data_IF_237308746781
#
_entry.id   IF_237308746781
#
_cell.length_a   1.000
_cell.length_b   1.000
_cell.length_c   1.000
_cell.angle_alpha   90.00
_cell.angle_beta   90.00
_cell.angle_gamma   90.00
#
_symmetry.space_group_name_H-M   'P 1'
#
loop_
_entity.id
_entity.type
_entity.pdbx_description
1 polymer ?
#
# COMPACT_ATOMS: atom_id res chain seq x y z
N UNK A 1 -11.95 5.27 13.31
CA UNK A 1 -12.67 5.18 11.84
C UNK A 1 -13.27 6.58 12.19
N UNK A 2 -12.64 7.46 10.90
CA UNK A 2 -13.31 8.68 10.85
C UNK A 2 -14.01 8.86 9.80
N UNK A 3 -14.92 8.62 9.43
CA UNK A 3 -16.01 8.88 8.45
C UNK A 3 -16.49 10.49 7.66
N UNK A 4 -15.35 11.33 8.12
CA UNK A 4 -15.76 12.46 7.79
C UNK A 4 -15.98 13.11 6.23
N UNK A 5 -17.04 13.24 5.79
CA UNK A 5 -17.04 14.35 4.60
C UNK A 5 -18.28 13.06 3.52
N UNK A 6 -19.10 13.04 3.98
CA UNK A 6 -19.60 11.99 3.26
C UNK A 6 -21.12 12.90 3.42
N UNK A 7 -21.71 13.79 2.06
CA UNK A 7 -23.01 14.86 2.52
C UNK A 7 -23.86 13.69 1.85
N UNK A 8 -25.05 13.45 2.61
CA UNK A 8 -25.90 13.01 2.90
C UNK A 8 -26.91 13.58 1.51
N UNK A 9 -26.69 14.44 1.24
CA UNK A 9 -27.60 15.03 0.00
C UNK A 9 -27.45 14.84 -1.62
N UNK A 10 -26.83 14.12 -2.16
CA UNK A 10 -26.65 13.97 -3.08
C UNK A 10 -26.44 12.25 -3.52
N UNK A 11 -27.34 12.33 -4.57
CA UNK A 11 -27.76 10.42 -4.86
C UNK A 11 -26.25 9.80 -5.56
N UNK A 12 -25.47 10.50 -5.58
CA UNK A 12 -24.10 9.15 -6.08
C UNK A 12 -22.85 10.00 -5.55
N UNK A 13 -22.40 9.40 -4.97
CA UNK A 13 -20.51 10.04 -4.07
C UNK A 13 -20.20 11.14 -5.41
N UNK A 14 -19.41 11.59 -4.62
CA UNK A 14 -18.23 12.99 -5.08
C UNK A 14 -16.95 11.61 -5.42
N UNK A 15 -16.04 12.48 -6.26
CA UNK A 15 -14.69 11.74 -6.07
C UNK A 15 -14.37 11.38 -4.84
N UNK A 16 -14.21 12.65 -3.80
CA UNK A 16 -13.61 12.40 -2.82
C UNK A 16 -13.71 11.53 -2.23
N UNK A 17 -15.89 11.73 -2.01
CA UNK A 17 -16.16 10.79 -1.03
C UNK A 17 -15.74 9.08 -1.46
N UNK A 18 -16.25 9.02 -3.35
CA UNK A 18 -15.31 7.59 -3.61
C UNK A 18 -14.04 7.01 -3.16
N UNK A 19 -13.36 8.33 -3.39
CA UNK A 19 -11.93 8.04 -2.70
C UNK A 19 -11.79 7.49 -1.51
N UNK A 20 -12.71 8.17 -0.31
CA UNK A 20 -12.54 8.30 1.13
C UNK A 20 -12.87 6.59 1.22
N UNK A 21 -14.11 6.13 0.74
CA UNK A 21 -14.87 4.77 1.15
C UNK A 21 -13.86 3.81 0.58
N UNK A 22 -13.61 4.17 -0.86
CA UNK A 22 -12.32 2.81 -1.23
C UNK A 22 -11.30 2.78 -0.03
N UNK A 23 -10.60 3.73 0.21
CA UNK A 23 -9.45 4.00 1.45
C UNK A 23 -10.16 3.64 2.75
N UNK A 24 -10.92 3.40 2.95
CA UNK A 24 -11.83 2.92 4.52
C UNK A 24 -12.15 1.35 4.32
N UNK A 25 -12.44 1.05 3.07
CA UNK A 25 -13.13 -0.04 2.38
C UNK A 25 -11.21 -0.98 2.83
N UNK A 26 -10.21 -0.12 2.22
CA UNK A 26 -8.48 -0.87 2.24
C UNK A 26 -8.64 -1.27 3.75
N UNK A 27 -8.47 0.21 4.76
CA UNK A 27 -8.53 -0.19 5.72
C UNK A 27 -9.60 -1.58 6.46
N UNK A 28 -11.05 -2.06 6.18
CA UNK A 28 -11.14 -3.11 6.61
C UNK A 28 -10.86 -4.48 6.15
N UNK A 29 -9.73 -4.24 4.81
CA UNK A 29 -9.36 -5.38 4.20
C UNK A 29 -7.96 -5.65 4.93
N UNK A 30 -7.32 -4.77 5.92
CA UNK A 30 -6.25 -4.84 6.64
C UNK A 30 -5.11 -4.10 5.95
N UNK A 31 -5.38 -2.99 4.97
CA UNK A 31 -4.49 -2.51 4.45
C UNK A 31 -4.12 -1.20 5.13
N UNK A 32 -2.52 -1.30 5.13
CA UNK A 32 -2.20 0.03 5.50
C UNK A 32 -2.04 1.36 4.89
N UNK A 33 -1.57 2.67 5.62
CA UNK A 33 -1.27 3.82 4.31
C UNK A 33 0.12 3.09 3.80
N UNK A 34 0.17 3.43 2.72
CA UNK A 34 1.27 3.15 1.79
C UNK A 34 2.29 4.05 1.78
N UNK A 35 2.25 5.31 2.73
CA UNK A 35 3.35 6.31 2.71
C UNK A 35 4.20 5.69 4.49
N UNK A 36 3.63 4.83 5.18
CA UNK A 36 3.59 3.96 6.23
C UNK A 36 4.38 2.75 5.80
N UNK A 37 4.55 2.10 4.26
CA UNK A 37 5.63 1.63 3.98
C UNK A 37 6.50 1.63 4.20
N UNK A 38 7.60 0.08 4.50
CA UNK A 38 8.37 0.26 4.20
C UNK A 38 9.31 0.45 3.12
N UNK A 39 9.02 0.10 1.84
CA UNK A 39 9.26 0.92 0.70
C UNK A 39 9.10 1.81 0.27
N UNK A 40 8.45 2.87 0.69
CA UNK A 40 8.93 4.50 0.94
C UNK A 40 10.53 4.74 1.39
N UNK A 41 10.78 4.19 2.12
CA UNK A 41 12.37 4.77 2.62
C UNK A 41 13.40 5.05 1.41
N UNK A 42 13.02 4.42 0.00
CA UNK A 42 14.04 4.62 -0.96
C UNK A 42 13.87 5.65 -1.73
N UNK A 43 12.46 6.18 -1.88
CA UNK A 43 11.81 6.79 -2.89
C UNK A 43 11.34 8.25 -2.25
N UNK A 44 10.79 8.34 -1.05
CA UNK A 44 10.15 9.73 -0.21
C UNK A 44 11.09 9.58 0.84
N UNK A 45 11.82 10.84 1.30
CA UNK A 45 12.42 10.98 2.46
C UNK A 45 11.77 12.13 3.20
N UNK A 46 10.91 12.05 4.52
CA UNK A 46 10.26 13.45 4.69
C UNK A 46 11.15 13.79 6.28
N UNK A 47 10.90 14.96 5.35
CA UNK A 47 11.63 16.07 6.69
C UNK A 47 10.64 16.41 8.01
N UNK A 48 11.48 15.60 8.68
CA UNK A 48 10.67 15.73 9.87
C UNK A 48 9.90 16.60 10.67
N UNK A 49 10.97 17.79 10.67
CA UNK A 49 10.64 19.26 11.30
C UNK A 49 9.61 19.98 10.65
N UNK A 50 9.85 19.85 9.10
CA UNK A 50 9.13 20.33 7.74
C UNK A 50 7.08 19.65 8.08
N UNK A 51 7.79 18.15 8.30
CA UNK A 51 6.16 17.48 8.48
C UNK A 51 5.43 17.96 9.70
N UNK A 52 6.06 18.33 11.15
CA UNK A 52 5.06 18.68 11.82
C UNK A 52 4.66 19.86 11.80
N UNK A 53 5.39 21.12 11.38
CA UNK A 53 4.95 22.13 11.18
C UNK A 53 3.91 22.38 10.26
N UNK A 54 3.90 21.46 8.94
CA UNK A 54 2.61 21.54 8.08
C UNK A 54 1.34 21.15 8.73
N UNK A 55 1.21 19.90 9.79
CA UNK A 55 0.45 19.55 10.66
C UNK A 55 -0.01 20.22 11.85
N UNK A 56 0.79 21.11 11.83
CA UNK A 56 0.89 22.01 13.57
C UNK A 56 -0.56 22.55 13.90
N UNK A 57 -1.44 22.90 12.74
CA UNK A 57 -2.57 23.78 12.91
C UNK A 57 -3.49 22.79 13.50
N UNK A 58 -3.62 21.17 12.85
CA UNK A 58 -4.71 20.29 13.09
C UNK A 58 -4.01 19.34 13.84
N UNK A 59 -2.99 18.76 14.36
CA UNK A 59 -2.43 17.96 14.98
C UNK A 59 -1.42 17.99 16.21
N UNK A 60 -1.06 17.15 17.47
CA UNK A 60 -0.26 17.27 18.24
C UNK A 60 1.50 16.87 17.41
N UNK A 61 2.62 17.60 17.44
CA UNK A 61 3.48 16.40 16.79
C UNK A 61 3.73 14.84 16.83
N UNK A 62 2.97 14.12 18.46
CA UNK A 62 2.98 13.25 18.62
C UNK A 62 1.79 12.08 17.45
N UNK A 63 0.56 13.10 17.39
CA UNK A 63 0.02 12.77 16.01
C UNK A 63 0.28 12.48 15.21
N UNK A 64 0.98 13.08 14.39
CA UNK A 64 2.20 13.49 13.20
C UNK A 64 2.74 12.16 13.05
N UNK A 65 3.92 12.44 14.52
CA UNK A 65 4.64 10.95 14.35
C UNK A 65 4.10 9.81 14.00
N UNK A 66 2.81 9.19 14.09
CA UNK A 66 2.17 7.81 14.56
C UNK A 66 1.82 7.48 13.15
N UNK A 67 1.27 9.08 12.82
CA UNK A 67 0.38 8.85 11.60
C UNK A 67 0.78 9.27 10.49
N UNK A 68 1.90 9.89 10.11
CA UNK A 68 2.53 10.22 8.88
C UNK A 68 3.97 9.86 8.83
N UNK A 69 4.68 9.73 9.72
CA UNK A 69 6.49 9.88 9.69
C UNK A 69 6.58 8.53 10.08
N UNK A 70 5.48 7.24 10.83
CA UNK A 70 5.42 6.39 11.28
C UNK A 70 6.04 5.27 10.44
N UNK A 71 7.11 4.16 9.89
CA UNK A 71 7.26 3.38 8.91
C UNK A 71 6.78 2.07 9.81
N UNK A 72 6.07 1.37 9.21
CA UNK A 72 5.70 -0.39 9.50
C UNK A 72 7.50 -1.03 9.23
N UNK A 73 6.90 -1.92 10.68
CA UNK A 73 8.51 -2.61 10.72
C UNK A 73 7.94 -3.81 9.71
N UNK A 74 9.04 -4.07 8.82
CA UNK A 74 8.49 -5.68 7.75
C UNK A 74 8.34 -6.95 8.79
N UNK A 75 8.35 -7.14 9.37
CA UNK A 75 8.36 -8.36 10.21
C UNK A 75 6.40 -8.28 10.47
N UNK A 76 6.03 -6.98 10.90
CA UNK A 76 4.57 -6.68 11.15
C UNK A 76 4.03 -6.82 9.86
N UNK A 77 4.13 -6.78 8.95
CA UNK A 77 3.45 -6.47 7.58
C UNK A 77 3.54 -8.37 6.80
N UNK A 78 2.41 -8.85 6.69
CA UNK A 78 1.56 -9.93 5.72
C UNK A 78 2.80 -9.64 4.19
N UNK A 79 2.46 -8.89 3.67
CA UNK A 79 3.32 -8.79 2.24
C UNK A 79 2.98 -7.23 2.31
N UNK A 80 4.18 -6.52 1.14
CA UNK A 80 4.28 -5.10 0.83
C UNK A 80 4.53 -5.03 -0.86
N UNK A 81 4.48 -4.15 -1.39
CA UNK A 81 4.91 -3.70 -2.63
C UNK A 81 6.08 -3.06 -2.56
N UNK A 82 6.72 -2.43 -3.46
CA UNK A 82 7.46 -1.58 -3.99
C UNK A 82 6.42 -0.37 -4.02
N UNK A 83 7.12 1.11 -3.12
CA UNK A 83 6.34 2.35 -2.85
C UNK A 83 5.13 2.30 -4.33
N UNK A 84 3.85 2.42 -4.20
CA UNK A 84 2.63 3.13 -4.96
C UNK A 84 2.77 4.55 -4.56
N UNK A 85 2.60 5.17 -6.13
CA UNK A 85 2.15 6.40 -5.79
C UNK A 85 0.82 6.98 -6.46
N UNK A 86 0.36 5.65 -6.99
CA UNK A 86 -1.11 5.83 -7.44
C UNK A 86 -2.06 4.61 -6.90
N UNK A 87 -1.20 4.49 -4.83
CA UNK A 87 -2.26 3.41 -4.54
C UNK A 87 -3.30 4.34 -3.28
N UNK A 88 -4.50 3.67 -3.42
CA UNK A 88 -5.86 4.00 -2.61
C UNK A 88 -5.25 4.43 -1.37
N UNK A 89 -4.49 4.10 -1.00
CA UNK A 89 -3.86 4.09 0.34
C UNK A 89 -3.14 5.15 0.41
N UNK A 90 -2.71 5.66 -0.22
CA UNK A 90 -1.56 6.59 -0.45
C UNK A 90 -2.34 8.08 0.65
N UNK A 91 -1.71 8.65 1.72
CA UNK A 91 -2.14 10.17 1.77
C UNK A 91 -1.13 11.13 0.91
N UNK A 92 -1.94 12.34 0.93
CA UNK A 92 -1.16 12.73 0.03
C UNK A 92 0.07 13.40 0.55
N UNK A 93 1.34 13.55 -0.14
CA UNK A 93 2.68 14.44 0.52
C UNK A 93 2.59 14.98 -0.14
N UNK A 94 3.22 16.26 0.35
CA UNK A 94 3.25 17.97 0.04
C UNK A 94 4.85 18.01 -0.22
N UNK A 95 5.40 18.64 -0.91
CA UNK A 95 6.19 19.00 -1.43
C UNK A 95 7.03 19.90 -0.30
N UNK A 96 6.81 20.67 0.36
CA UNK A 96 7.19 21.17 1.72
C UNK A 96 7.70 20.20 2.82
N UNK A 97 7.18 19.05 2.66
CA UNK A 97 7.14 17.81 3.91
C UNK A 97 8.52 16.55 3.28
N UNK A 98 9.08 16.64 2.79
CA UNK A 98 10.22 15.74 2.22
C UNK A 98 11.25 16.70 1.19
N UNK A 99 12.36 15.62 1.31
CA UNK A 99 13.24 16.39 0.78
C UNK A 99 13.36 16.34 -0.83
N UNK A 100 13.16 15.95 -1.44
CA UNK A 100 13.04 15.45 -2.65
C UNK A 100 11.80 16.88 -3.14
N UNK A 101 11.46 17.32 -2.54
CA UNK A 101 10.38 18.53 -2.78
C UNK A 101 9.10 18.04 -3.58
N UNK A 102 9.01 16.87 -3.64
CA UNK A 102 7.44 16.10 -4.52
C UNK A 102 5.98 16.45 -3.86
N UNK A 103 5.37 16.92 -4.65
CA UNK A 103 4.19 16.67 -4.32
C UNK A 103 3.90 15.44 -4.94
N UNK A 104 2.79 14.33 -4.10
CA UNK A 104 2.14 13.43 -4.36
C UNK A 104 0.82 13.47 -4.10
N UNK A 105 -0.27 13.58 -5.18
CA UNK A 105 -1.43 14.20 -5.09
C UNK A 105 -1.92 12.72 -4.45
N UNK A 106 -3.20 12.74 -3.59
CA UNK A 106 -4.19 12.08 -3.21
C UNK A 106 -4.85 11.02 -4.16
N UNK A 107 -4.68 9.84 -4.56
CA UNK A 107 -5.44 9.02 -5.77
C UNK A 107 -6.63 8.92 -5.42
N UNK A 108 -7.84 8.79 -6.75
CA UNK A 108 -9.21 8.79 -6.67
C UNK A 108 -9.83 7.89 -6.84
N UNK A 109 -8.76 6.29 -7.42
CA UNK A 109 -9.09 5.23 -7.91
C UNK A 109 -8.21 4.23 -7.41
N UNK A 110 -8.63 2.96 -7.34
CA UNK A 110 -8.00 1.28 -6.93
C UNK A 110 -6.92 1.57 -8.17
N UNK A 111 -5.43 1.62 -7.77
CA UNK A 111 -4.12 1.24 -8.75
C UNK A 111 -4.33 -0.06 -9.39
N UNK A 112 -2.98 -0.59 -10.25
CA UNK A 112 -2.87 -1.96 -10.70
C UNK A 112 -2.47 -2.69 -9.44
N UNK A 113 -1.38 -2.22 -8.52
CA UNK A 113 -0.83 -3.08 -7.85
C UNK A 113 -2.01 -2.87 -6.30
N UNK A 114 -2.60 -2.41 -5.95
CA UNK A 114 -3.75 -2.28 -5.17
C UNK A 114 -4.76 -3.09 -5.76
N UNK A 115 -5.09 -3.23 -6.80
CA UNK A 115 -5.71 -4.62 -7.08
C UNK A 115 -5.46 -6.18 -7.54
N UNK A 116 -3.55 -5.64 -7.88
CA UNK A 116 -3.02 -7.08 -7.58
C UNK A 116 -3.12 -7.89 -6.15
N UNK A 117 -2.70 -7.01 -5.34
CA UNK A 117 -2.21 -7.25 -4.07
C UNK A 117 -3.51 -7.75 -3.37
N UNK A 118 -4.54 -7.26 -3.24
CA UNK A 118 -5.71 -7.59 -2.98
C UNK A 118 -6.15 -8.86 -3.05
N UNK A 119 -5.95 -9.34 -4.73
CA UNK A 119 -6.16 -10.56 -5.58
C UNK A 119 -5.63 -12.06 -4.64
N UNK A 120 -4.04 -11.49 -4.46
CA UNK A 120 -2.95 -12.20 -4.15
C UNK A 120 -3.13 -12.55 -2.48
N UNK A 121 -3.34 -11.54 -1.87
CA UNK A 121 -4.44 -11.58 -0.28
C UNK A 121 -5.63 -12.02 -0.09
N UNK A 122 -6.17 -12.29 -0.77
CA UNK A 122 -7.60 -12.80 -0.94
C UNK A 122 -7.86 -13.49 -2.03
N UNK A 123 -7.40 -14.63 -2.76
CA UNK A 123 -7.45 -15.21 -4.17
C UNK A 123 -9.45 -15.40 -3.78
N UNK A 124 -9.94 -15.44 -5.23
CA UNK A 124 -11.54 -15.91 -4.67
C UNK A 124 -11.62 -17.31 -4.76
N UNK A 125 -13.04 -17.37 -3.94
CA UNK A 125 -12.90 -18.99 -3.85
C UNK A 125 -13.60 -19.90 -5.06
N UNK A 126 -13.96 -19.39 -6.11
CA UNK A 126 -14.33 -20.05 -7.37
C UNK A 126 -12.94 -20.61 -8.17
N UNK A 127 -13.20 -21.64 -9.08
CA UNK A 127 -11.86 -22.53 -9.46
C UNK A 127 -11.12 -21.28 -10.17
N UNK A 128 -9.61 -21.80 -9.69
CA UNK A 128 -8.78 -20.21 -9.61
C UNK A 128 -8.95 -19.51 -11.18
N UNK A 129 -9.06 -18.18 -11.19
CA UNK A 129 -9.19 -17.19 -12.01
C UNK A 129 -7.30 -17.48 -12.26
N UNK A 130 -6.70 -18.61 -12.75
CA UNK A 130 -5.32 -18.63 -13.31
C UNK A 130 -4.73 -17.39 -13.80
N UNK A 131 -5.96 -17.14 -14.99
CA UNK A 131 -5.16 -15.69 -15.75
C UNK A 131 -4.74 -14.45 -14.71
N UNK A 132 -5.97 -14.06 -13.76
CA UNK A 132 -6.75 -13.40 -12.58
C UNK A 132 -4.82 -13.47 -11.74
N UNK A 133 -4.82 -14.52 -11.11
CA UNK A 133 -3.75 -14.35 -10.36
C UNK A 133 -2.29 -14.36 -11.17
N UNK A 134 -2.30 -15.13 -11.80
CA UNK A 134 -0.83 -14.69 -12.55
C UNK A 134 -0.46 -13.75 -12.88
N UNK A 135 -1.73 -12.55 -13.86
CA UNK A 135 -1.17 -11.31 -13.87
C UNK A 135 -1.33 -10.30 -12.92
N UNK A 136 -1.34 -10.95 -11.68
CA UNK A 136 -1.87 -10.37 -10.41
C UNK A 136 -0.28 -10.39 -9.56
N UNK A 137 0.50 -11.51 -10.20
CA UNK A 137 1.66 -12.00 -9.56
C UNK A 137 2.87 -11.27 -10.69
N UNK A 138 2.50 -11.32 -11.49
CA UNK A 138 3.41 -10.32 -12.75
C UNK A 138 3.29 -8.80 -11.78
N UNK A 139 2.33 -8.06 -11.88
CA UNK A 139 2.19 -6.74 -11.12
C UNK A 139 2.58 -6.91 -10.09
N UNK A 140 3.10 -8.03 -9.06
CA UNK A 140 3.40 -7.92 -7.56
C UNK A 140 5.05 -7.72 -7.91
N UNK A 141 5.25 -8.39 -9.27
CA UNK A 141 6.89 -8.31 -9.63
C UNK A 141 7.32 -9.46 -9.72
N UNK A 142 6.90 -10.77 -9.40
CA UNK A 142 7.27 -12.09 -9.49
C UNK A 142 7.57 -12.63 -10.38
N UNK A 143 9.11 -13.21 -10.57
CA UNK A 143 10.04 -13.43 -11.56
C UNK A 143 9.36 -14.48 -12.65
N UNK A 144 9.32 -14.95 -13.30
CA UNK A 144 8.89 -15.98 -14.10
C UNK A 144 9.42 -17.51 -14.01
N UNK A 145 10.41 -17.84 -13.08
CA UNK A 145 10.56 -18.79 -12.44
C UNK A 145 10.05 -18.96 -11.25
N UNK A 146 9.63 -18.32 -10.61
CA UNK A 146 9.01 -18.37 -9.30
C UNK A 146 6.66 -18.40 -9.51
N UNK A 147 6.85 -18.06 -10.71
CA UNK A 147 5.29 -18.07 -11.01
C UNK A 147 4.76 -19.52 -11.13
N UNK A 148 5.57 -20.53 -11.49
CA UNK A 148 5.19 -22.20 -11.71
C UNK A 148 4.86 -22.68 -10.30
N UNK A 149 5.68 -22.18 -9.00
CA UNK A 149 6.16 -22.64 -7.88
C UNK A 149 4.72 -21.91 -7.04
N UNK A 150 4.38 -21.07 -7.12
CA UNK A 150 3.04 -20.31 -6.28
C UNK A 150 1.87 -20.47 -7.05
N UNK A 151 1.91 -20.64 -8.68
CA UNK A 151 0.69 -21.13 -9.12
C UNK A 151 0.16 -23.10 -8.78
N UNK A 152 0.73 -23.71 -8.59
CA UNK A 152 0.70 -25.09 -7.63
C UNK A 152 0.58 -25.02 -7.18
N UNK A 153 -1.19 -24.94 -6.91
CA UNK A 153 -1.54 -24.74 -5.10
C UNK A 153 -2.93 -25.67 -4.83
N UNK A 154 -3.48 -26.32 -3.55
CA UNK A 154 -4.30 -27.36 -3.44
C UNK A 154 -5.77 -26.62 -3.10
N UNK A 155 -5.12 -24.93 -2.35
CA UNK A 155 -6.11 -24.48 -1.83
C UNK A 155 -5.69 -22.50 -1.89
N UNK A 156 -7.19 -21.50 -1.81
CA UNK A 156 -6.81 -19.94 -1.93
C UNK A 156 -5.49 -19.81 -0.28
N UNK A 157 -5.99 -20.82 0.76
CA UNK A 157 -4.74 -20.60 1.94
C UNK A 157 -3.33 -20.54 1.26
N UNK A 158 -3.30 -21.82 0.55
CA UNK A 158 -1.67 -22.47 0.22
C UNK A 158 -1.17 -21.02 -0.58
N UNK A 159 -1.88 -20.54 -1.70
CA UNK A 159 -1.71 -19.59 -2.42
C UNK A 159 -1.00 -18.36 -2.10
N UNK A 160 -2.26 -17.75 -1.00
CA UNK A 160 -1.78 -16.92 -0.06
C UNK A 160 -0.53 -17.24 0.76
N UNK A 161 -0.37 -17.85 0.88
CA UNK A 161 1.23 -18.45 2.11
C UNK A 161 2.21 -18.21 1.04
N UNK A 162 2.28 -18.86 0.10
CA UNK A 162 3.04 -18.87 -1.03
C UNK A 162 3.80 -17.85 -1.78
N UNK A 163 2.61 -16.87 -2.01
CA UNK A 163 2.82 -15.47 -1.98
C UNK A 163 3.51 -15.12 -0.90
N UNK A 164 3.27 -14.61 -0.01
CA UNK A 164 3.68 -14.41 1.66
C UNK A 164 5.10 -14.37 1.62
N UNK A 165 5.26 -15.30 1.67
CA UNK A 165 6.90 -16.22 1.74
C UNK A 165 7.53 -15.45 0.60
N UNK A 166 7.26 -15.65 -0.77
CA UNK A 166 8.41 -14.89 -2.04
C UNK A 166 8.17 -13.80 -1.67
N UNK A 167 7.16 -13.10 -1.40
CA UNK A 167 7.11 -11.90 -1.03
C UNK A 167 7.92 -10.93 0.06
N UNK A 168 8.01 -11.90 1.10
CA UNK A 168 9.15 -11.71 2.28
C UNK A 168 10.70 -11.95 2.13
N UNK A 169 10.67 -13.08 0.91
CA UNK A 169 11.94 -12.71 0.06
C UNK A 169 12.65 -12.09 -0.59
N UNK A 170 11.69 -11.76 -1.38
CA UNK A 170 12.22 -11.03 -2.40
C UNK A 170 12.30 -9.20 -2.07
N UNK A 171 11.39 -9.14 -0.48
CA UNK A 171 11.92 -7.78 0.09
C UNK A 171 13.11 -7.58 1.34
N UNK A 172 13.10 -8.43 1.37
CA UNK A 172 14.58 -8.85 2.22
C UNK A 172 15.88 -8.40 1.71
N UNK A 173 16.05 -9.38 0.03
CA UNK A 173 16.98 -9.32 -0.91
C UNK A 173 16.98 -7.54 -1.27
N UNK A 174 16.06 -6.90 -1.47
CA UNK A 174 15.97 -5.55 -1.90
C UNK A 174 16.49 -4.77 -0.94
N UNK A 175 16.14 -4.56 0.36
CA UNK A 175 16.60 -4.10 1.63
C UNK A 175 18.07 -4.46 2.05
N UNK A 176 18.57 -5.83 1.42
CA UNK A 176 20.24 -5.87 2.26
C UNK A 176 20.99 -5.10 0.92
N UNK A 177 20.15 -5.54 -0.23
CA UNK A 177 21.05 -4.43 -1.64
C UNK A 177 21.06 -3.55 -1.49
N UNK A 178 20.28 -2.39 -1.23
CA UNK A 178 19.92 -1.02 -0.67
C UNK A 178 20.39 -0.48 0.32
N UNK A 179 20.50 -1.02 1.36
CA UNK A 179 21.19 -0.45 2.94
C UNK A 179 22.58 -0.91 2.60
N UNK A 180 23.35 -0.96 1.72
CA UNK A 180 24.87 -0.96 1.57
C UNK A 180 25.39 0.29 0.76
N UNK A 181 24.75 1.34 1.10
CA UNK A 181 25.04 2.80 0.04
C UNK A 181 25.75 3.61 1.54
#
# INVERSE_FOLDING_TARGET
>A
MQLGGIDESESSPTSHELRSILHECGHMLGFVHEHQSPARASEVTFDRAATIAYYADTWTPSKVERTVLQIHLEEKLAAYSPFDEMSIMLYEIAACTNDERRHIDRPSKISCVDAAFANLLYPPPLSPNLPLLRHSLVIAGVPPCRLSLILEFDSPQQFRQRFMLWNREARVAYSVVNNRA
#
